data_IF_964567603248
#
_entry.id   IF_964567603248
#
_cell.length_a   1.000
_cell.length_b   1.000
_cell.length_c   1.000
_cell.angle_alpha   90.00
_cell.angle_beta   90.00
_cell.angle_gamma   90.00
#
_symmetry.space_group_name_H-M   'P 1'
#
loop_
_entity.id
_entity.type
_entity.pdbx_description
1 polymer ?
#
# COMPACT_ATOMS: atom_id res chain seq x y z
N UNK A 1 -17.77 23.41 10.27
CA UNK A 1 -17.72 22.59 11.07
C UNK A 1 -16.17 21.78 10.59
N UNK A 2 -15.14 21.62 11.59
CA UNK A 2 -13.68 21.12 11.61
C UNK A 2 -14.13 19.21 11.72
N UNK A 3 -13.47 18.58 10.29
CA UNK A 3 -13.17 17.35 10.82
C UNK A 3 -11.52 16.71 10.44
N UNK A 4 -11.63 15.87 11.30
CA UNK A 4 -9.95 14.94 11.29
C UNK A 4 -10.27 13.26 10.98
N UNK A 5 -9.34 13.10 9.98
CA UNK A 5 -9.07 11.91 9.87
C UNK A 5 -8.23 10.76 10.05
N UNK A 6 -8.10 10.15 11.06
CA UNK A 6 -6.83 9.29 11.08
C UNK A 6 -6.97 8.24 10.46
N UNK A 7 -5.99 8.06 9.68
CA UNK A 7 -5.30 6.69 8.84
C UNK A 7 -4.77 5.80 9.04
N UNK A 8 -4.74 4.22 9.38
CA UNK A 8 -4.29 3.25 9.83
C UNK A 8 -4.27 2.24 8.72
N UNK A 9 -2.85 1.74 8.19
CA UNK A 9 -3.03 0.43 7.80
C UNK A 9 -2.46 0.56 6.10
N UNK A 10 -3.37 -0.12 5.09
CA UNK A 10 -2.63 -0.24 3.82
C UNK A 10 -3.35 0.98 2.83
N UNK A 11 -2.87 1.08 1.35
CA UNK A 11 -2.92 1.75 0.93
C UNK A 11 -4.65 1.99 0.25
N UNK A 12 -4.81 1.00 0.79
CA UNK A 12 -6.79 0.60 0.10
C UNK A 12 -7.11 1.35 1.43
N UNK A 13 -6.79 1.46 2.51
CA UNK A 13 -7.35 2.06 4.08
C UNK A 13 -7.00 4.18 3.07
N UNK A 14 -5.53 3.69 2.82
CA UNK A 14 -5.55 5.44 2.34
C UNK A 14 -6.74 6.29 1.74
N UNK A 15 -6.83 5.32 0.20
CA UNK A 15 -7.68 5.83 -0.49
C UNK A 15 -9.45 5.87 -0.03
N UNK A 16 -9.26 4.89 0.96
CA UNK A 16 -10.82 5.47 1.86
C UNK A 16 -10.85 6.55 2.59
N UNK A 17 -10.01 6.81 3.24
CA UNK A 17 -10.15 7.60 3.67
C UNK A 17 -10.05 9.01 2.91
N UNK A 18 -10.03 9.05 2.34
CA UNK A 18 -9.61 10.22 1.09
C UNK A 18 -11.05 10.78 0.63
N UNK A 19 -11.73 9.29 -0.05
CA UNK A 19 -13.36 9.60 0.03
C UNK A 19 -14.27 9.78 0.53
N UNK A 20 -13.18 9.56 2.46
CA UNK A 20 -14.32 9.73 3.69
C UNK A 20 -14.21 11.37 3.78
N UNK A 21 -12.66 11.74 3.14
CA UNK A 21 -12.74 13.41 3.43
C UNK A 21 -13.12 14.10 2.12
N UNK A 22 -13.63 13.90 1.06
CA UNK A 22 -14.02 13.95 0.02
C UNK A 22 -15.96 14.20 0.15
N UNK A 23 -16.32 13.71 0.72
CA UNK A 23 -17.60 13.63 1.12
C UNK A 23 -17.71 14.34 2.51
N UNK A 24 -17.08 14.12 3.24
CA UNK A 24 -17.22 15.52 4.20
C UNK A 24 -16.82 17.20 3.42
N UNK A 25 -15.99 17.27 2.77
CA UNK A 25 -15.89 18.46 2.27
C UNK A 25 -17.15 18.57 1.33
N UNK A 26 -17.72 17.95 0.96
CA UNK A 26 -18.88 18.36 0.07
C UNK A 26 -20.14 18.84 0.71
N UNK A 27 -20.23 18.00 2.21
CA UNK A 27 -21.20 18.41 3.22
C UNK A 27 -21.17 19.70 4.30
N UNK A 28 -19.83 20.24 3.86
CA UNK A 28 -19.41 21.78 4.40
C UNK A 28 -18.52 21.40 5.39
N UNK A 29 -17.89 19.99 5.61
CA UNK A 29 -16.80 20.28 6.75
C UNK A 29 -15.68 20.79 6.61
N UNK A 30 -14.70 21.27 6.93
CA UNK A 30 -13.55 21.24 6.53
C UNK A 30 -12.22 20.34 7.40
N UNK A 31 -12.11 19.87 6.57
CA UNK A 31 -10.85 18.97 6.51
C UNK A 31 -9.59 19.33 6.88
N UNK A 32 -9.39 18.77 8.09
CA UNK A 32 -7.74 19.10 8.75
C UNK A 32 -6.98 18.65 9.54
N UNK A 33 -5.46 18.82 9.87
CA UNK A 33 -4.87 17.91 10.80
C UNK A 33 -5.06 18.51 12.39
N UNK A 34 -5.74 19.76 12.89
CA UNK A 34 -6.03 20.37 13.85
C UNK A 34 -7.08 19.40 14.56
N UNK A 35 -6.56 19.05 15.91
CA UNK A 35 -7.02 18.40 17.36
C UNK A 35 -8.36 19.34 17.57
N UNK A 36 -9.55 18.77 18.22
CA UNK A 36 -10.77 19.24 18.85
C UNK A 36 -11.90 19.82 17.61
N UNK A 37 -11.79 18.92 16.66
CA UNK A 37 -12.61 18.71 15.43
C UNK A 37 -14.19 18.45 15.70
N UNK A 38 -15.11 18.85 14.80
CA UNK A 38 -16.07 18.27 15.65
C UNK A 38 -16.59 17.35 15.00
N UNK A 39 -16.06 16.31 13.73
CA UNK A 39 -16.14 14.79 14.04
C UNK A 39 -14.55 14.76 13.52
N UNK A 40 -14.33 13.45 13.91
CA UNK A 40 -12.92 12.48 14.39
C UNK A 40 -13.37 10.89 13.54
N UNK A 41 -12.93 10.66 12.47
CA UNK A 41 -12.68 9.46 11.70
C UNK A 41 -11.50 8.68 11.86
N UNK A 42 -11.67 7.45 12.53
CA UNK A 42 -10.39 6.67 12.68
C UNK A 42 -10.55 4.93 11.95
N UNK A 43 -9.86 5.52 10.48
CA UNK A 43 -9.86 4.36 9.70
C UNK A 43 -9.12 3.01 9.85
N UNK A 44 -9.33 2.04 10.30
CA UNK A 44 -8.21 1.08 11.26
C UNK A 44 -8.42 0.05 10.42
N UNK A 45 -6.86 -0.82 11.19
CA UNK A 45 -6.05 -1.86 10.32
C UNK A 45 -6.19 -2.79 11.53
N UNK A 46 -6.47 -4.38 11.10
CA UNK A 46 -6.40 -5.58 11.52
C UNK A 46 -5.48 -6.26 11.20
N UNK A 47 -4.59 -6.16 10.41
CA UNK A 47 -4.41 -7.50 9.39
C UNK A 47 -2.81 -8.07 10.48
N UNK A 48 -2.10 -7.65 11.48
CA UNK A 48 -1.46 -7.92 12.48
C UNK A 48 -2.20 -7.47 14.08
N UNK A 49 -1.54 -8.15 15.17
CA UNK A 49 -1.58 -7.76 16.57
C UNK A 49 -1.22 -6.84 16.90
N UNK A 50 -0.13 -6.43 15.75
CA UNK A 50 0.35 -4.94 16.43
C UNK A 50 -0.68 -3.64 15.63
N UNK A 51 -0.85 -4.16 14.75
CA UNK A 51 -2.19 -3.29 13.97
C UNK A 51 -3.62 -2.77 14.96
N UNK A 52 -3.84 -4.09 15.54
CA UNK A 52 -4.87 -4.11 16.27
C UNK A 52 -4.68 -3.36 17.65
N UNK A 53 -3.28 -2.96 18.54
CA UNK A 53 -3.16 -2.68 19.32
C UNK A 53 -2.95 -1.05 18.96
N UNK A 54 -2.29 -0.96 17.51
CA UNK A 54 -2.46 0.36 16.62
C UNK A 54 -3.99 1.18 16.54
N UNK A 55 -4.48 0.42 16.27
CA UNK A 55 -5.94 0.94 15.93
C UNK A 55 -6.47 1.36 17.44
N UNK A 56 -6.54 0.48 18.55
CA UNK A 56 -7.00 0.90 19.64
C UNK A 56 -6.32 2.08 20.21
N UNK A 57 -4.73 2.11 20.45
CA UNK A 57 -4.86 3.19 20.43
C UNK A 57 -4.86 4.80 19.94
N UNK A 58 -5.12 4.58 18.67
CA UNK A 58 -5.17 5.86 18.26
C UNK A 58 -7.13 6.00 17.89
N UNK A 59 -7.84 5.22 18.33
CA UNK A 59 -9.03 5.45 19.02
C UNK A 59 -8.80 5.93 20.13
N UNK A 60 -8.14 5.58 21.24
CA UNK A 60 -8.53 6.28 22.35
C UNK A 60 -7.85 8.05 22.08
N UNK A 61 -6.44 7.82 21.53
CA UNK A 61 -6.04 9.52 21.38
C UNK A 61 -7.03 10.08 20.61
N UNK A 62 -8.16 9.29 19.63
CA UNK A 62 -8.80 10.44 18.86
C UNK A 62 -9.71 10.94 19.70
N UNK A 63 -10.50 10.11 20.86
CA UNK A 63 -11.63 10.48 21.76
C UNK A 63 -11.01 11.32 22.83
N UNK A 64 -9.85 11.56 22.85
CA UNK A 64 -9.08 12.24 24.46
C UNK A 64 -9.01 13.53 23.84
N UNK A 65 -8.50 13.68 22.40
CA UNK A 65 -7.93 14.92 21.92
C UNK A 65 -8.99 15.84 21.21
N UNK A 66 -9.97 15.19 21.09
CA UNK A 66 -11.39 15.58 20.67
C UNK A 66 -12.86 15.17 21.70
N UNK A 67 -12.73 16.06 22.93
CA UNK A 67 -13.58 15.09 23.89
C UNK A 67 -14.71 15.56 23.22
N UNK A 68 -15.55 16.70 22.35
CA UNK A 68 -16.89 16.89 21.97
C UNK A 68 -17.14 16.26 20.58
N UNK A 69 -16.14 16.17 19.85
CA UNK A 69 -16.54 15.49 18.41
C UNK A 69 -17.04 14.29 18.54
N UNK A 70 -18.04 13.83 16.92
CA UNK A 70 -18.55 12.60 17.23
C UNK A 70 -17.56 11.85 16.33
N UNK A 71 -17.44 10.74 17.27
CA UNK A 71 -15.91 9.84 16.78
C UNK A 71 -16.38 8.68 16.24
N UNK A 72 -16.38 8.34 15.43
CA UNK A 72 -16.48 7.59 13.86
C UNK A 72 -15.42 6.17 14.04
N UNK A 73 -15.55 4.91 14.07
CA UNK A 73 -14.55 4.04 13.48
C UNK A 73 -14.78 2.91 12.64
N UNK A 74 -14.12 3.30 11.60
CA UNK A 74 -14.19 2.10 10.48
C UNK A 74 -13.30 1.40 9.81
N UNK A 75 -13.49 0.44 9.07
CA UNK A 75 -12.11 -0.05 8.49
C UNK A 75 -12.33 -1.71 9.05
N UNK A 76 -10.94 -2.25 8.82
CA UNK A 76 -10.89 -3.62 8.91
C UNK A 76 -10.86 -3.87 10.73
N UNK A 77 -10.39 -3.25 11.47
CA UNK A 77 -10.64 -3.98 12.89
C UNK A 77 -12.06 -3.80 13.29
N UNK A 78 -13.06 -2.16 12.87
CA UNK A 78 -14.17 -2.44 13.95
C UNK A 78 -15.03 -3.63 12.03
N UNK A 79 -14.90 -4.04 11.52
CA UNK A 79 -15.21 -5.00 11.04
C UNK A 79 -15.18 -6.45 12.06
N UNK A 80 -14.40 -6.53 12.34
CA UNK A 80 -14.04 -7.52 13.20
C UNK A 80 -14.58 -7.42 14.81
N UNK A 81 -14.17 -6.45 15.47
CA UNK A 81 -14.22 -6.02 16.72
C UNK A 81 -15.62 -5.08 17.13
N UNK A 82 -16.30 -5.37 16.09
CA UNK A 82 -17.70 -4.02 16.15
C UNK A 82 -18.35 -4.09 17.23
N UNK A 83 -18.48 -5.55 17.99
CA UNK A 83 -18.80 -5.73 19.39
C UNK A 83 -18.50 -5.33 20.17
N UNK A 84 -17.08 -5.19 20.45
CA UNK A 84 -15.72 -4.66 21.72
C UNK A 84 -16.01 -3.20 21.47
N UNK A 85 -16.27 -2.74 20.56
CA UNK A 85 -16.10 -1.49 20.28
C UNK A 85 -17.60 -0.64 20.48
N UNK A 86 -18.56 -1.26 20.60
CA UNK A 86 -20.23 -0.28 20.72
C UNK A 86 -20.38 -1.08 22.05
N UNK A 87 -19.29 -1.39 23.05
CA UNK A 87 -19.19 -1.40 24.28
C UNK A 87 -19.13 0.07 24.91
N UNK A 88 -18.19 0.74 24.01
CA UNK A 88 -17.51 1.90 24.66
C UNK A 88 -18.41 3.44 24.12
N UNK A 89 -19.33 3.98 24.69
CA UNK A 89 -20.00 4.88 24.39
C UNK A 89 -19.12 6.46 23.81
N UNK A 90 -18.02 6.58 24.07
CA UNK A 90 -17.70 7.53 23.35
C UNK A 90 -17.45 7.02 21.68
N UNK A 91 -17.26 5.86 21.39
CA UNK A 91 -17.52 6.10 19.95
C UNK A 91 -18.72 5.95 19.53
N UNK A 92 -19.30 6.76 18.70
CA UNK A 92 -20.85 7.38 17.76
C UNK A 92 -21.45 7.12 16.82
N UNK A 93 -20.16 6.14 16.08
CA UNK A 93 -21.01 5.59 15.12
C UNK A 93 -19.61 4.37 14.35
N UNK A 94 -19.65 3.72 14.11
CA UNK A 94 -19.21 2.06 13.92
C UNK A 94 -19.54 1.87 12.43
N UNK A 95 -18.76 1.77 11.70
CA UNK A 95 -18.71 1.32 10.48
C UNK A 95 -18.02 0.29 9.95
N UNK A 96 -18.22 -0.52 8.98
CA UNK A 96 -17.41 -2.26 8.76
C UNK A 96 -16.53 -1.65 7.49
N UNK A 97 -16.22 -2.19 6.13
CA UNK A 97 -15.67 -2.33 5.57
C UNK A 97 -16.19 -2.13 3.97
N UNK A 98 -17.74 -2.06 4.22
CA UNK A 98 -18.42 -2.20 2.72
C UNK A 98 -19.39 -0.77 2.81
N UNK A 99 -19.66 -0.01 3.82
CA UNK A 99 -20.50 0.98 4.08
C UNK A 99 -19.55 2.22 4.00
N UNK A 100 -18.71 2.85 4.40
CA UNK A 100 -17.88 4.00 4.53
C UNK A 100 -18.72 5.34 4.34
N UNK A 101 -19.08 5.14 2.54
CA UNK A 101 -20.21 6.06 2.06
C UNK A 101 -20.98 6.84 2.43
N UNK A 102 -21.53 5.72 3.69
CA UNK A 102 -22.93 6.15 4.55
C UNK A 102 -22.45 7.17 5.50
N UNK A 103 -21.30 7.53 5.42
CA UNK A 103 -20.40 8.26 6.48
C UNK A 103 -21.08 9.53 6.79
N UNK A 104 -21.69 10.67 6.35
CA UNK A 104 -22.72 11.60 6.04
C UNK A 104 -24.16 11.04 6.68
N UNK A 105 -24.89 10.25 6.15
CA UNK A 105 -25.85 9.57 6.72
C UNK A 105 -26.02 9.45 8.24
N UNK A 106 -24.34 8.95 8.17
CA UNK A 106 -24.89 8.14 9.96
C UNK A 106 -24.17 9.37 10.69
N UNK A 107 -23.44 10.35 10.15
CA UNK A 107 -23.13 11.70 11.05
C UNK A 107 -24.67 12.49 10.90
N UNK A 108 -25.37 12.60 10.33
CA UNK A 108 -27.31 12.93 10.38
C UNK A 108 -27.67 12.27 11.27
N UNK A 109 -28.01 10.81 11.17
CA UNK A 109 -28.82 10.16 11.95
C UNK A 109 -28.55 10.20 13.34
N UNK A 110 -26.73 10.08 13.67
CA UNK A 110 -26.57 10.61 15.17
C UNK A 110 -26.50 11.76 15.88
N UNK A 111 -26.61 12.82 15.00
CA UNK A 111 -26.73 14.00 15.32
C UNK A 111 -28.88 14.39 15.50
N UNK A 112 -29.43 13.64 15.18
CA UNK A 112 -31.09 13.60 15.66
C UNK A 112 -30.80 12.89 16.87
N UNK A 113 -30.85 11.39 16.72
CA UNK A 113 -31.06 10.71 17.51
C UNK A 113 -30.38 10.40 18.79
N UNK A 114 -29.29 10.62 18.65
CA UNK A 114 -27.68 10.63 19.64
C UNK A 114 -27.40 9.29 20.36
N UNK A 115 -28.32 8.23 19.17
CA UNK A 115 -27.68 7.03 19.69
C UNK A 115 -26.88 6.08 19.10
N UNK A 116 -25.99 5.66 19.09
CA UNK A 116 -24.89 4.68 18.86
C UNK A 116 -25.20 3.95 17.59
N UNK A 117 -24.78 4.35 16.56
CA UNK A 117 -24.92 3.72 15.15
C UNK A 117 -23.73 2.72 14.74
N UNK A 118 -24.36 1.30 14.64
CA UNK A 118 -23.53 0.31 13.86
C UNK A 118 -24.48 -0.45 13.25
N UNK A 119 -23.41 0.09 11.72
CA UNK A 119 -23.40 -0.61 10.64
C UNK A 119 -22.46 -1.52 9.90
N UNK A 120 -22.38 -2.56 10.54
CA UNK A 120 -21.48 -3.35 10.13
C UNK A 120 -21.76 -4.58 9.40
N UNK A 121 -21.84 -4.59 7.88
CA UNK A 121 -22.10 -5.58 6.79
C UNK A 121 -21.19 -7.22 7.09
N UNK A 122 -21.71 -8.10 7.39
CA UNK A 122 -20.96 -9.56 8.30
C UNK A 122 -21.04 -10.57 7.05
N UNK A 123 -21.93 -9.97 5.84
CA UNK A 123 -21.90 -10.86 4.58
C UNK A 123 -20.93 -10.77 3.33
N UNK A 124 -20.17 -12.38 3.36
CA UNK A 124 -19.10 -12.47 2.78
C UNK A 124 -19.27 -11.87 1.03
N UNK A 125 -20.79 -12.23 0.56
CA UNK A 125 -21.21 -11.48 -1.03
C UNK A 125 -21.43 -9.53 -0.59
N UNK A 126 -20.23 -8.88 -0.62
CA UNK A 126 -20.48 -7.71 -0.70
C UNK A 126 -20.47 -7.38 -2.41
N UNK A 127 -21.31 -5.69 -2.35
CA UNK A 127 -21.04 -5.44 -3.79
C UNK A 127 -19.92 -4.33 -3.41
N UNK A 128 -19.02 -4.27 -4.81
CA UNK A 128 -17.86 -2.65 -4.75
C UNK A 128 -18.75 -1.62 -4.29
N UNK A 129 -17.78 -0.95 -3.71
CA UNK A 129 -18.59 0.26 -2.72
C UNK A 129 -18.18 1.32 -4.23
N UNK A 130 -19.41 2.30 -4.58
CA UNK A 130 -19.09 3.52 -5.38
C UNK A 130 -18.24 4.41 -4.68
N UNK A 131 -17.17 4.10 -5.17
CA UNK A 131 -15.84 4.97 -4.80
C UNK A 131 -14.96 5.98 -5.57
N UNK A 132 -15.22 6.89 -5.76
CA UNK A 132 -14.73 7.85 -6.79
C UNK A 132 -13.73 9.20 -6.04
N UNK A 133 -12.00 9.30 -6.56
CA UNK A 133 -11.77 10.41 -6.31
C UNK A 133 -11.24 11.38 -7.42
N UNK A 134 -11.41 12.55 -7.01
CA UNK A 134 -10.83 13.22 -8.56
C UNK A 134 -9.93 14.55 -7.85
N UNK A 135 -9.85 14.65 -6.34
CA UNK A 135 -8.67 15.30 -5.95
C UNK A 135 -8.18 14.14 -4.60
N UNK A 136 -6.66 14.50 -4.43
CA UNK A 136 -5.99 14.29 -3.25
C UNK A 136 -5.13 15.22 -3.00
N UNK A 137 -5.33 15.81 -1.50
CA UNK A 137 -4.83 16.91 -0.36
C UNK A 137 -2.95 16.36 -0.66
N UNK A 138 -2.58 17.13 -0.57
CA UNK A 138 -1.07 16.87 -0.22
C UNK A 138 -0.43 15.51 -0.25
N UNK A 139 -0.89 14.82 -1.74
CA UNK A 139 -0.25 14.35 -2.07
C UNK A 139 0.51 14.04 -3.79
N UNK A 140 1.24 13.95 -4.68
CA UNK A 140 2.48 13.96 -5.66
C UNK A 140 1.55 12.45 -6.57
N UNK A 141 1.08 11.55 -5.45
CA UNK A 141 0.45 10.04 -6.49
C UNK A 141 -0.88 10.05 -5.89
N UNK A 142 -1.63 9.74 -6.72
CA UNK A 142 -2.88 9.17 -6.53
C UNK A 142 -3.50 7.75 -6.61
N UNK A 143 -3.75 7.41 -5.21
CA UNK A 143 -4.59 6.15 -5.04
C UNK A 143 -5.65 5.55 -5.82
N UNK A 144 -5.66 4.54 -6.65
CA UNK A 144 -6.84 4.24 -7.27
C UNK A 144 -7.38 2.85 -6.78
N UNK A 145 -8.23 2.66 -5.96
CA UNK A 145 -8.76 0.85 -5.53
C UNK A 145 -9.73 0.25 -6.75
N UNK A 146 -9.20 -0.30 -6.97
CA UNK A 146 -9.53 -0.88 -8.18
C UNK A 146 -10.24 -2.20 -7.99
N UNK A 147 -10.10 -3.19 -6.86
CA UNK A 147 -10.71 -4.40 -6.03
C UNK A 147 -10.59 -4.25 -4.67
N UNK A 148 -11.30 -5.37 -4.13
CA UNK A 148 -11.59 -5.27 -2.93
C UNK A 148 -11.58 -6.98 -2.67
N UNK A 149 -11.48 -7.45 -1.21
CA UNK A 149 -11.75 -8.03 -0.97
C UNK A 149 -10.80 -9.90 -1.14
N UNK A 150 -10.47 -10.69 -0.88
CA UNK A 150 -9.33 -11.85 -1.50
C UNK A 150 -10.19 -13.48 -1.21
N UNK A 151 -10.13 -14.02 -2.06
CA UNK A 151 -10.71 -15.82 -2.14
C UNK A 151 -9.49 -16.98 -2.13
N UNK A 152 -8.19 -16.30 -2.21
CA UNK A 152 -7.27 -17.20 -1.56
C UNK A 152 -7.10 -18.12 -0.32
N UNK A 153 -7.98 -17.77 0.58
CA UNK A 153 -7.89 -18.08 2.05
C UNK A 153 -6.67 -18.88 2.48
N UNK A 154 -5.55 -18.28 2.32
CA UNK A 154 -4.28 -18.28 3.07
C UNK A 154 -4.28 -18.20 4.51
N UNK A 155 -3.47 -19.61 4.81
CA UNK A 155 -3.86 -20.00 6.28
C UNK A 155 -3.63 -19.21 7.06
N UNK A 156 -3.01 -17.83 7.21
CA UNK A 156 -3.00 -17.24 8.08
C UNK A 156 -3.35 -15.73 8.32
N UNK A 157 -4.13 -15.80 6.90
CA UNK A 157 -4.88 -14.61 6.27
C UNK A 157 -6.39 -14.18 6.94
N UNK A 158 -6.09 -12.99 7.89
CA UNK A 158 -7.89 -12.88 8.26
C UNK A 158 -8.80 -12.18 6.94
N UNK A 159 -8.28 -11.64 6.10
CA UNK A 159 -8.67 -10.91 4.90
C UNK A 159 -9.96 -11.16 4.71
N UNK A 160 -10.11 -12.30 4.42
CA UNK A 160 -11.52 -12.88 3.89
C UNK A 160 -12.82 -12.80 4.58
N UNK A 161 -12.31 -12.87 5.92
CA UNK A 161 -13.12 -12.38 6.98
C UNK A 161 -13.73 -11.30 7.33
N UNK A 162 -12.55 -10.03 7.15
CA UNK A 162 -12.86 -8.93 7.08
C UNK A 162 -13.78 -8.16 5.90
N UNK A 163 -12.76 -8.35 4.63
CA UNK A 163 -13.22 -7.84 3.73
C UNK A 163 -14.31 -8.57 2.45
N UNK A 164 -14.54 -9.78 3.01
CA UNK A 164 -14.92 -10.74 2.09
C UNK A 164 -14.70 -11.51 0.98
N UNK A 165 -15.30 -11.57 -0.12
CA UNK A 165 -14.85 -12.40 -1.62
C UNK A 165 -14.65 -10.95 -2.61
N UNK A 166 -13.92 -11.78 -3.81
CA UNK A 166 -13.34 -10.95 -4.42
C UNK A 166 -14.32 -9.58 -5.17
N UNK A 167 -14.36 -8.24 -5.11
CA UNK A 167 -14.99 -7.18 -6.18
C UNK A 167 -14.02 -6.77 -6.83
N UNK A 168 -14.90 -5.98 -7.34
CA UNK A 168 -14.22 -4.81 -8.41
C UNK A 168 -14.63 -3.91 -8.99
N UNK A 169 -13.85 -2.92 -9.09
CA UNK A 169 -14.74 -1.63 -9.34
C UNK A 169 -14.87 -2.07 -10.93
N UNK A 170 -15.98 -0.74 -11.69
CA UNK A 170 -16.14 -1.06 -13.13
C UNK A 170 -14.84 -0.50 -13.79
N UNK A 171 -14.52 -1.29 -14.95
CA UNK A 171 -13.38 -0.95 -16.23
C UNK A 171 -13.29 0.49 -16.46
N UNK A 172 -14.76 0.98 -17.37
CA UNK A 172 -14.88 2.34 -17.71
C UNK A 172 -14.81 3.63 -16.05
N UNK A 173 -15.28 2.86 -15.00
CA UNK A 173 -14.68 4.01 -13.98
C UNK A 173 -13.12 3.81 -13.56
N UNK A 174 -13.25 3.11 -13.72
CA UNK A 174 -11.78 3.16 -13.18
C UNK A 174 -10.77 3.96 -14.70
N UNK A 175 -10.81 3.87 -15.59
CA UNK A 175 -10.93 4.51 -16.63
C UNK A 175 -10.81 6.43 -16.80
N UNK A 176 -12.06 6.35 -16.24
CA UNK A 176 -12.63 7.92 -16.31
C UNK A 176 -11.78 8.36 -14.61
N UNK A 177 -11.93 7.57 -13.71
CA UNK A 177 -11.12 8.07 -12.69
C UNK A 177 -9.69 8.50 -12.56
N UNK A 178 -8.84 7.74 -13.66
CA UNK A 178 -7.08 8.04 -13.93
C UNK A 178 -7.46 8.67 -14.68
N UNK A 179 -8.21 9.11 -15.73
CA UNK A 179 -7.89 10.41 -16.46
C UNK A 179 -8.75 11.39 -16.16
N UNK A 180 -9.32 11.91 -15.08
CA UNK A 180 -9.81 13.00 -14.28
C UNK A 180 -8.51 13.59 -13.07
N UNK A 181 -7.98 12.54 -12.50
CA UNK A 181 -6.86 12.66 -11.95
C UNK A 181 -5.68 13.32 -12.49
N UNK A 182 -5.48 12.74 -13.76
CA UNK A 182 -4.28 12.99 -14.57
C UNK A 182 -4.52 14.40 -15.55
N UNK A 183 -5.67 14.80 -15.59
CA UNK A 183 -6.17 16.27 -16.07
C UNK A 183 -6.45 17.25 -14.59
N UNK A 184 -6.06 17.05 -13.80
CA UNK A 184 -6.00 17.77 -12.31
C UNK A 184 -4.61 17.64 -11.99
N UNK A 185 -3.93 16.66 -12.77
CA UNK A 185 -2.31 17.35 -12.67
C UNK A 185 -1.58 16.10 -11.65
N UNK A 186 -1.77 15.15 -11.48
CA UNK A 186 -1.34 13.48 -11.14
C UNK A 186 -0.73 13.33 -12.21
N UNK A 187 0.93 13.06 -12.02
CA UNK A 187 2.09 12.29 -12.51
C UNK A 187 1.81 10.80 -12.43
N UNK A 188 1.62 10.39 -11.65
CA UNK A 188 1.61 8.89 -10.67
C UNK A 188 0.47 8.45 -10.40
N UNK A 189 -0.15 7.26 -10.80
CA UNK A 189 -0.82 6.99 -10.27
C UNK A 189 -0.59 5.32 -9.61
N UNK A 190 -1.14 4.73 -8.83
CA UNK A 190 -0.93 3.67 -7.76
C UNK A 190 -2.20 2.78 -7.40
N UNK A 191 -2.02 1.97 -9.02
CA UNK A 191 -3.33 1.14 -8.53
C UNK A 191 -3.29 0.26 -6.94
N UNK A 192 -4.41 0.33 -6.47
CA UNK A 192 -4.29 -0.76 -4.97
C UNK A 192 -5.72 -1.25 -5.34
N UNK A 193 -5.70 -2.50 -4.30
CA UNK A 193 -6.62 -3.82 -4.02
C UNK A 193 -5.99 -4.51 -2.75
N UNK A 194 -6.71 -5.17 -2.49
CA UNK A 194 -6.36 -6.36 -1.83
C UNK A 194 -5.45 -7.49 -2.17
N UNK A 195 -6.16 -8.17 -3.56
CA UNK A 195 -5.71 -8.93 -4.30
C UNK A 195 -5.71 -8.00 -6.04
N UNK A 196 -4.71 -7.18 -6.29
CA UNK A 196 -4.99 -6.66 -6.95
C UNK A 196 -5.14 -7.01 -8.60
N UNK A 197 -3.70 -8.08 -8.86
CA UNK A 197 -4.10 -9.10 -10.02
C UNK A 197 -5.68 -9.97 -10.21
N UNK A 198 -6.15 -10.16 -9.49
CA UNK A 198 -7.12 -10.76 -9.55
C UNK A 198 -8.44 -10.34 -9.93
N UNK A 199 -7.94 -8.49 -10.36
CA UNK A 199 -9.24 -7.47 -11.09
C UNK A 199 -10.09 -8.13 -12.00
N UNK A 200 -11.37 -8.24 -12.30
CA UNK A 200 -12.31 -8.91 -13.18
C UNK A 200 -13.44 -8.09 -13.25
N UNK A 201 -14.01 -7.29 -14.36
CA UNK A 201 -15.03 -7.09 -14.66
C UNK A 201 -15.67 -7.00 -15.87
N UNK A 202 -17.07 -8.06 -15.82
CA UNK A 202 -17.09 -8.42 -16.95
C UNK A 202 -16.17 -9.14 -17.76
N UNK A 203 -15.50 -8.56 -18.99
CA UNK A 203 -14.87 -9.73 -19.84
C UNK A 203 -13.54 -8.69 -19.50
N UNK A 204 -13.28 -8.26 -19.31
CA UNK A 204 -11.85 -7.58 -18.86
C UNK A 204 -11.30 -7.80 -17.38
N UNK A 205 -10.19 -8.26 -17.82
CA UNK A 205 -8.92 -9.04 -16.56
C UNK A 205 -7.97 -7.48 -16.12
N UNK A 206 -7.44 -7.68 -15.27
CA UNK A 206 -6.42 -6.68 -15.24
C UNK A 206 -5.42 -6.44 -15.84
N UNK A 207 -5.14 -7.61 -16.78
CA UNK A 207 -4.09 -7.34 -18.09
C UNK A 207 -4.72 -5.97 -19.47
N UNK A 208 -6.01 -6.39 -19.15
CA UNK A 208 -6.47 -5.57 -20.32
C UNK A 208 -6.89 -4.16 -19.58
N UNK A 209 -7.20 -4.02 -18.41
CA UNK A 209 -7.54 -2.84 -17.40
C UNK A 209 -6.02 -1.81 -17.73
N UNK A 210 -4.91 -3.12 -17.60
CA UNK A 210 -3.16 -2.26 -17.58
C UNK A 210 -3.32 -1.92 -18.77
N UNK A 211 -4.15 -2.11 -20.03
CA UNK A 211 -3.58 -1.93 -21.37
C UNK A 211 -3.98 -0.70 -22.07
N UNK A 212 -5.26 -0.22 -21.20
CA UNK A 212 -5.84 1.09 -21.75
C UNK A 212 -6.02 1.91 -20.55
N UNK A 213 -4.92 1.50 -19.63
CA UNK A 213 -4.82 2.56 -18.62
C UNK A 213 -3.25 3.72 -19.11
N UNK A 214 -2.55 2.90 -20.03
CA UNK A 214 -1.26 3.17 -20.59
C UNK A 214 -1.38 3.88 -22.06
N UNK A 215 -2.19 4.21 -22.23
CA UNK A 215 -2.84 5.19 -23.19
C UNK A 215 -3.39 6.35 -23.05
N UNK A 216 -3.48 6.52 -21.76
CA UNK A 216 -4.09 7.87 -20.99
C UNK A 216 -3.10 8.68 -21.06
N UNK A 217 -3.62 9.36 -21.57
CA UNK A 217 -2.40 10.95 -22.11
C UNK A 217 -2.04 11.73 -21.09
N UNK A 218 -0.89 11.66 -20.45
CA UNK A 218 -0.15 12.73 -19.59
C UNK A 218 -0.10 12.29 -18.03
N UNK A 219 -0.23 10.54 -18.27
CA UNK A 219 0.14 9.67 -17.13
C UNK A 219 1.52 9.46 -17.62
N UNK A 220 2.29 9.90 -16.23
CA UNK A 220 3.74 9.56 -16.45
C UNK A 220 4.00 8.26 -15.85
N UNK A 221 3.65 7.78 -14.57
CA UNK A 221 3.99 6.84 -14.45
C UNK A 221 2.73 5.93 -13.80
N UNK A 222 2.82 4.80 -13.80
CA UNK A 222 1.56 3.68 -13.66
C UNK A 222 2.30 2.53 -12.45
N UNK A 223 2.03 2.81 -10.95
CA UNK A 223 2.83 1.84 -10.27
C UNK A 223 1.50 0.95 -9.82
N UNK A 224 1.77 -0.78 -9.27
CA UNK A 224 1.07 -1.51 -8.92
C UNK A 224 1.19 -1.63 -7.92
N UNK A 225 0.57 -1.90 -6.69
CA UNK A 225 0.80 -1.63 -5.19
C UNK A 225 1.41 -3.10 -5.09
N UNK A 226 0.68 -4.32 -5.08
CA UNK A 226 0.76 -5.72 -5.26
C UNK A 226 0.24 -6.49 -5.98
N UNK A 227 1.22 -7.42 -6.51
CA UNK A 227 0.34 -8.78 -7.30
C UNK A 227 1.12 -10.07 -7.35
N UNK A 228 0.38 -11.10 -6.67
CA UNK A 228 0.51 -11.88 -6.71
C UNK A 228 1.41 -12.97 -7.98
N UNK A 229 2.34 -13.68 -7.37
CA UNK A 229 3.45 -14.22 -8.31
C UNK A 229 2.17 -15.11 -9.69
N UNK A 230 1.35 -15.61 -9.40
CA UNK A 230 0.58 -16.55 -10.30
C UNK A 230 -0.42 -15.64 -11.46
N UNK A 231 -0.47 -14.03 -10.89
CA UNK A 231 -1.03 -13.59 -11.77
C UNK A 231 -0.33 -12.59 -12.82
N UNK A 232 1.35 -12.75 -12.53
CA UNK A 232 2.42 -12.10 -13.80
C UNK A 232 2.60 -13.31 -15.11
N UNK A 233 0.98 -13.25 -15.78
CA UNK A 233 1.07 -14.22 -16.93
C UNK A 233 1.53 -13.30 -18.51
N UNK A 234 1.82 -13.44 -19.58
CA UNK A 234 2.37 -13.30 -20.38
C UNK A 234 1.33 -12.64 -20.92
N UNK A 235 0.33 -12.18 -21.46
CA UNK A 235 -0.55 -10.70 -21.25
C UNK A 235 0.37 -9.63 -20.74
N UNK A 236 0.97 -10.36 -19.43
CA UNK A 236 0.93 -9.09 -18.25
C UNK A 236 2.14 -8.62 -18.82
N UNK A 237 3.23 -9.75 -18.86
CA UNK A 237 4.88 -9.35 -19.42
C UNK A 237 4.81 -8.92 -20.93
N UNK A 238 4.27 -8.90 -21.85
CA UNK A 238 3.90 -8.31 -23.55
C UNK A 238 3.54 -6.42 -22.56
N UNK A 239 2.64 -6.39 -21.85
CA UNK A 239 2.40 -4.69 -21.57
C UNK A 239 4.08 -4.38 -21.04
N UNK A 240 4.09 -4.88 -19.84
CA UNK A 240 5.35 -4.81 -19.06
C UNK A 240 6.65 -4.53 -20.20
N UNK A 241 6.54 -5.33 -21.51
CA UNK A 241 7.83 -4.96 -22.05
C UNK A 241 7.48 -3.95 -22.93
N UNK A 242 6.11 -3.28 -23.08
CA UNK A 242 6.13 -2.19 -24.37
C UNK A 242 5.86 -1.04 -23.92
N UNK A 243 5.41 -0.51 -22.34
CA UNK A 243 4.97 0.24 -21.88
C UNK A 243 6.47 1.12 -21.12
N UNK A 244 6.36 2.07 -21.03
CA UNK A 244 7.15 3.19 -20.80
C UNK A 244 6.65 4.02 -19.61
N UNK A 245 5.26 3.85 -19.60
CA UNK A 245 4.38 4.31 -18.59
C UNK A 245 4.79 3.30 -16.94
N UNK A 246 4.93 1.72 -17.05
CA UNK A 246 4.23 1.14 -15.92
C UNK A 246 5.94 1.13 -15.53
N UNK A 247 6.03 1.62 -14.15
CA UNK A 247 7.10 1.85 -13.49
C UNK A 247 8.08 1.09 -13.27
N UNK A 248 8.92 0.59 -13.50
CA UNK A 248 10.49 -0.25 -13.19
C UNK A 248 10.32 -0.40 -11.46
N UNK A 249 9.30 -0.69 -10.72
CA UNK A 249 9.35 -1.78 -9.72
C UNK A 249 7.87 -2.66 -9.43
N UNK A 250 8.07 -3.31 -8.71
CA UNK A 250 7.03 -4.74 -8.65
C UNK A 250 6.79 -4.90 -7.55
N UNK A 251 5.75 -4.88 -6.58
CA UNK A 251 5.71 -5.87 -5.40
C UNK A 251 4.67 -7.20 -5.52
N UNK A 252 6.37 -8.22 -5.27
CA UNK A 252 5.64 -9.56 -5.30
C UNK A 252 5.53 -10.71 -4.12
N UNK A 253 4.57 -10.26 -3.17
CA UNK A 253 4.95 -11.20 -2.01
C UNK A 253 4.93 -12.61 -2.18
N UNK A 254 6.07 -12.99 -1.68
CA UNK A 254 7.01 -14.46 -1.45
C UNK A 254 6.18 -15.49 -0.23
N UNK A 255 6.41 -14.49 0.94
CA UNK A 255 5.78 -15.20 2.09
C UNK A 255 7.01 -16.39 2.64
N UNK A 256 7.06 -17.00 2.15
CA UNK A 256 8.45 -17.63 2.24
C UNK A 256 8.82 -18.85 1.31
N UNK A 257 10.39 -18.95 1.45
CA UNK A 257 11.40 -19.52 0.66
C UNK A 257 11.43 -20.95 0.79
N UNK A 258 10.64 -21.49 1.81
CA UNK A 258 10.09 -22.98 2.02
C UNK A 258 9.12 -23.99 1.49
N UNK A 259 9.27 -24.30 0.34
CA UNK A 259 8.45 -24.83 -0.71
C UNK A 259 7.15 -26.06 0.66
N UNK A 260 7.81 -26.50 1.62
CA UNK A 260 6.92 -27.22 2.89
C UNK A 260 6.12 -25.77 3.86
N UNK A 261 6.18 -24.92 3.65
CA UNK A 261 5.74 -24.00 4.31
C UNK A 261 4.63 -22.97 3.20
N UNK A 262 5.17 -22.84 1.99
CA UNK A 262 4.36 -21.84 0.90
C UNK A 262 3.14 -23.32 1.32
N UNK A 263 3.41 -24.44 0.80
CA UNK A 263 2.29 -25.69 0.84
C UNK A 263 1.06 -25.77 2.35
N UNK A 264 1.50 -25.40 3.70
CA UNK A 264 1.39 -24.87 4.81
C UNK A 264 0.44 -23.70 5.11
N UNK A 265 0.48 -22.85 3.96
CA UNK A 265 0.29 -21.34 3.75
C UNK A 265 -0.70 -21.22 2.88
N UNK A 266 -0.97 -22.38 2.11
CA UNK A 266 -2.35 -22.80 0.96
C UNK A 266 -1.34 -21.78 -0.48
N UNK A 267 -0.35 -21.19 -0.26
CA UNK A 267 0.17 -20.78 -1.63
C UNK A 267 -0.02 -21.81 -2.51
N UNK A 268 -0.28 -21.15 -3.62
CA UNK A 268 -0.22 -21.41 -4.96
C UNK A 268 0.88 -21.87 -6.22
N UNK A 269 1.77 -21.42 -5.40
CA UNK A 269 3.33 -21.72 -5.55
C UNK A 269 3.99 -22.42 -5.23
N UNK A 270 5.33 -22.82 -5.95
CA UNK A 270 6.51 -23.16 -5.17
C UNK A 270 7.68 -22.19 -5.59
N UNK A 271 8.96 -22.50 -4.74
CA UNK A 271 9.61 -21.38 -5.04
C UNK A 271 10.62 -22.01 -6.49
N UNK A 272 10.21 -22.69 -7.13
CA UNK A 272 10.74 -23.30 -8.58
C UNK A 272 10.19 -22.11 -9.50
N UNK A 273 8.35 -22.03 -9.57
CA UNK A 273 7.89 -21.25 -10.24
C UNK A 273 8.22 -19.74 -9.93
N UNK A 274 8.19 -19.45 -9.22
CA UNK A 274 8.60 -17.83 -8.22
C UNK A 274 9.67 -17.49 -9.03
N UNK A 275 11.07 -18.40 -8.95
CA UNK A 275 12.22 -17.74 -9.38
C UNK A 275 12.09 -17.91 -11.10
N UNK A 276 11.45 -18.84 -11.80
CA UNK A 276 10.92 -18.38 -13.30
C UNK A 276 10.58 -17.48 -13.76
N UNK A 277 9.37 -16.68 -12.87
CA UNK A 277 8.59 -15.95 -13.30
C UNK A 277 9.58 -14.56 -12.94
N UNK A 278 10.35 -14.45 -12.06
CA UNK A 278 11.28 -13.44 -11.62
C UNK A 278 12.45 -13.27 -12.92
N UNK A 279 12.42 -14.41 -13.47
CA UNK A 279 13.55 -14.58 -14.15
C UNK A 279 13.35 -13.81 -15.46
N UNK A 280 11.61 -14.22 -16.32
CA UNK A 280 11.27 -13.51 -17.17
C UNK A 280 11.45 -12.30 -16.89
N UNK A 281 10.79 -11.90 -15.96
CA UNK A 281 10.78 -10.08 -15.56
C UNK A 281 11.95 -9.22 -15.51
N UNK A 282 12.86 -9.91 -15.15
CA UNK A 282 14.13 -9.29 -15.43
C UNK A 282 14.73 -9.63 -16.54
N UNK A 283 14.94 -10.72 -17.71
CA UNK A 283 14.81 -10.68 -18.69
C UNK A 283 14.22 -9.55 -19.66
N UNK A 284 12.96 -8.97 -19.26
CA UNK A 284 12.14 -7.81 -19.73
C UNK A 284 13.02 -6.81 -19.37
N UNK A 285 12.95 -6.76 -18.17
CA UNK A 285 13.57 -5.08 -17.36
C UNK A 285 14.74 -5.47 -16.57
N UNK A 286 15.95 -5.48 -17.41
CA UNK A 286 17.39 -5.78 -16.05
C UNK A 286 17.05 -5.44 -14.89
N UNK A 287 17.35 -4.22 -14.69
CA UNK A 287 17.05 -3.45 -13.58
C UNK A 287 16.12 -2.95 -12.72
N UNK A 288 14.60 -3.38 -13.00
CA UNK A 288 13.37 -3.66 -12.14
C UNK A 288 13.72 -4.05 -10.88
N UNK A 289 13.41 -2.64 -10.04
CA UNK A 289 13.10 -3.26 -8.33
C UNK A 289 12.11 -4.03 -8.04
N UNK A 290 12.24 -5.22 -7.67
CA UNK A 290 11.52 -6.42 -7.20
C UNK A 290 11.97 -6.69 -5.49
N UNK A 291 10.37 -5.91 -5.03
CA UNK A 291 10.28 -6.16 -3.03
C UNK A 291 9.24 -7.38 -2.97
N UNK A 292 9.29 -7.76 -1.83
CA UNK A 292 8.74 -8.79 -0.97
C UNK A 292 8.05 -8.66 -0.32
N UNK A 293 7.20 -9.81 0.28
CA UNK A 293 6.64 -9.88 2.12
C UNK A 293 7.61 -11.03 2.36
N UNK A 294 8.16 -11.16 3.68
CA UNK A 294 8.30 -12.58 3.59
C UNK A 294 7.37 -12.91 5.43
N UNK A 295 7.06 -13.87 5.68
CA UNK A 295 6.38 -14.44 7.04
C UNK A 295 7.45 -15.14 7.62
N UNK A 296 7.94 -14.87 8.80
CA UNK A 296 8.68 -15.51 9.70
C UNK A 296 8.27 -16.30 10.78
N UNK A 297 8.54 -17.78 11.31
CA UNK A 297 8.25 -18.43 12.49
C UNK A 297 6.72 -18.36 12.22
N UNK A 298 6.22 -19.16 10.84
CA UNK A 298 4.98 -19.63 10.90
C UNK A 298 4.93 -21.00 11.11
N UNK A 299 3.48 -21.45 11.72
CA UNK A 299 3.58 -22.63 12.49
C UNK A 299 4.00 -24.13 11.74
N UNK A 300 5.08 -24.59 12.39
CA UNK A 300 5.57 -25.91 11.31
C UNK A 300 6.93 -25.60 10.90
N UNK A 301 7.26 -24.07 10.93
CA UNK A 301 8.55 -23.84 10.43
C UNK A 301 9.40 -24.32 11.02
N UNK A 302 10.67 -24.85 10.94
CA UNK A 302 12.08 -25.76 11.64
C UNK A 302 12.99 -24.45 11.03
N UNK A 303 14.15 -24.69 11.48
CA UNK A 303 15.47 -24.10 11.49
C UNK A 303 15.49 -24.25 9.91
N UNK A 304 15.59 -25.65 9.21
CA UNK A 304 15.51 -26.06 7.65
C UNK A 304 14.74 -25.23 6.87
N UNK A 305 13.49 -25.17 7.36
CA UNK A 305 12.84 -24.20 6.52
C UNK A 305 13.44 -22.59 7.04
N UNK A 306 13.61 -21.81 7.46
CA UNK A 306 14.71 -20.89 7.86
C UNK A 306 15.88 -20.56 7.18
N UNK A 307 17.05 -21.81 7.19
CA UNK A 307 17.60 -21.51 6.18
C UNK A 307 17.11 -21.45 4.68
N UNK A 308 16.25 -22.14 4.24
CA UNK A 308 16.29 -22.64 3.00
C UNK A 308 15.37 -21.18 2.46
N UNK A 309 14.44 -20.51 3.24
CA UNK A 309 13.97 -19.33 3.16
C UNK A 309 14.92 -18.14 2.89
N UNK A 310 15.83 -18.04 3.72
CA UNK A 310 17.11 -17.43 3.36
C UNK A 310 18.00 -17.34 2.36
N UNK A 311 18.44 -18.38 2.27
CA UNK A 311 19.03 -18.91 0.67
C UNK A 311 18.17 -18.13 -0.19
N UNK A 312 17.57 -18.69 -0.36
CA UNK A 312 16.21 -18.57 -1.55
C UNK A 312 16.33 -16.90 -1.72
N UNK A 313 16.11 -16.45 -0.61
CA UNK A 313 15.91 -14.91 -0.94
C UNK A 313 17.47 -14.33 -1.21
N UNK A 314 18.14 -14.09 -0.48
CA UNK A 314 19.45 -13.94 -0.98
C UNK A 314 20.13 -14.25 -2.67
N UNK A 315 19.58 -15.42 -2.70
CA UNK A 315 19.53 -16.00 -4.52
C UNK A 315 18.60 -15.38 -5.29
N UNK A 316 17.27 -14.71 -5.06
CA UNK A 316 16.34 -13.99 -5.85
C UNK A 316 16.89 -13.28 -6.13
N UNK A 317 17.94 -12.40 -5.34
CA UNK A 317 18.12 -11.04 -4.79
C UNK A 317 17.19 -9.76 -5.22
N UNK A 318 15.99 -9.66 -4.35
CA UNK A 318 15.44 -8.67 -4.41
C UNK A 318 15.98 -7.46 -4.03
N UNK A 319 15.30 -6.13 -4.35
CA UNK A 319 15.87 -4.80 -3.86
C UNK A 319 15.33 -4.58 -2.75
N UNK A 320 14.33 -4.68 -1.71
CA UNK A 320 14.11 -4.55 -0.37
C UNK A 320 12.91 -5.98 0.19
N UNK A 321 13.18 -6.06 1.14
CA UNK A 321 11.89 -6.60 1.89
C UNK A 321 11.19 -6.24 2.88
N UNK A 322 9.75 -6.89 3.12
CA UNK A 322 8.99 -6.55 4.41
C UNK A 322 9.02 -7.70 5.27
N UNK A 323 9.39 -7.93 6.70
CA UNK A 323 9.91 -9.14 7.21
C UNK A 323 8.64 -9.42 8.33
N UNK A 324 7.84 -9.85 8.99
CA UNK A 324 6.61 -10.09 9.45
C UNK A 324 7.01 -10.71 10.17
N UNK A 325 7.04 -10.97 11.62
CA UNK A 325 6.82 -12.90 12.21
C UNK A 325 5.07 -12.73 12.44
N UNK A 326 5.25 -13.94 11.83
CA UNK A 326 3.56 -14.93 11.96
C UNK A 326 3.06 -13.93 13.22
N UNK A 327 1.81 -13.33 13.07
CA UNK A 327 0.82 -13.03 13.90
C UNK A 327 -0.52 -14.07 13.95
N UNK A 328 -0.63 -14.69 14.78
CA UNK A 328 -2.05 -15.44 15.45
C UNK A 328 -3.20 -14.43 15.35
N UNK A 329 -4.11 -15.10 14.01
CA UNK A 329 -5.32 -14.20 13.92
C UNK A 329 -6.74 -15.43 14.19
N UNK A 330 -7.62 -15.27 14.95
CA UNK A 330 -8.91 -15.18 15.18
C UNK A 330 -9.26 -15.72 13.46
N UNK A 331 -9.58 -16.76 13.83
CA UNK A 331 -10.46 -17.29 12.65
C UNK A 331 -9.90 -18.60 11.44
N UNK A 332 -8.78 -17.83 11.51
CA UNK A 332 -7.59 -18.39 10.79
C UNK A 332 -7.18 -19.66 11.33
N UNK A 333 -6.80 -20.51 10.16
CA UNK A 333 -6.43 -22.40 9.74
C UNK A 333 -4.59 -22.40 10.99
N UNK A 334 -3.91 -21.56 10.56
CA UNK A 334 -3.07 -20.99 11.20
C UNK A 334 -3.14 -20.68 12.58
N UNK A 335 -3.94 -20.32 13.04
CA UNK A 335 -4.11 -20.01 14.28
C UNK A 335 -4.73 -21.59 15.12
N UNK A 336 -5.04 -22.38 14.86
CA UNK A 336 -5.50 -23.66 14.92
C UNK A 336 -4.19 -24.76 14.85
N UNK A 337 -3.20 -24.65 14.38
CA UNK A 337 -1.74 -25.39 13.60
C UNK A 337 -1.31 -25.38 15.34
N UNK A 338 -1.21 -26.59 15.57
CA UNK A 338 -0.32 -26.59 17.17
C UNK A 338 1.36 -26.76 17.54
N UNK A 339 2.05 -26.62 16.39
CA UNK A 339 3.45 -26.52 16.14
C UNK A 339 3.52 -24.85 16.10
N UNK A 340 3.18 -24.09 16.30
CA UNK A 340 3.45 -22.66 16.80
C UNK A 340 5.24 -22.18 17.21
N UNK A 341 5.98 -21.57 16.45
CA UNK A 341 7.10 -21.18 17.03
C UNK A 341 6.80 -20.08 17.75
N UNK A 342 8.41 -20.27 18.83
CA UNK A 342 8.57 -19.68 19.68
C UNK A 342 8.73 -17.90 19.54
N UNK A 343 8.22 -17.04 20.29
CA UNK A 343 8.32 -15.45 20.25
C UNK A 343 9.84 -15.27 19.60
N UNK A 344 10.91 -16.17 20.73
CA UNK A 344 12.06 -15.56 20.62
C UNK A 344 12.54 -16.30 19.45
N UNK A 345 12.49 -17.47 19.06
CA UNK A 345 13.19 -17.80 17.30
C UNK A 345 12.56 -16.52 16.65
N UNK A 346 10.78 -16.89 16.29
CA UNK A 346 10.49 -15.22 15.55
C UNK A 346 11.68 -14.12 15.42
N UNK A 347 11.69 -13.56 16.80
CA UNK A 347 12.33 -12.15 16.58
C UNK A 347 13.69 -12.34 16.08
N UNK A 348 14.52 -13.45 16.43
CA UNK A 348 15.88 -14.18 16.09
C UNK A 348 15.41 -13.49 14.24
N UNK A 349 14.64 -14.76 13.92
CA UNK A 349 14.82 -14.59 12.39
C UNK A 349 14.01 -13.57 11.79
N UNK A 350 13.53 -12.70 12.59
CA UNK A 350 13.32 -11.73 12.48
C UNK A 350 14.68 -9.94 12.22
N UNK A 351 15.27 -10.37 13.18
CA UNK A 351 16.99 -10.06 13.02
C UNK A 351 17.80 -10.21 11.99
N UNK A 352 18.17 -11.52 11.68
CA UNK A 352 18.22 -12.29 10.61
C UNK A 352 18.10 -11.59 9.12
N UNK A 353 16.86 -11.59 9.03
CA UNK A 353 16.24 -11.60 7.84
C UNK A 353 16.37 -9.61 7.64
N UNK A 354 16.31 -8.89 8.71
CA UNK A 354 16.69 -7.31 8.74
C UNK A 354 17.82 -7.34 7.99
N UNK A 355 19.08 -7.89 8.63
CA UNK A 355 20.91 -7.60 8.16
C UNK A 355 20.65 -8.01 6.82
N UNK A 356 20.11 -9.08 6.02
CA UNK A 356 19.58 -9.41 4.90
C UNK A 356 19.08 -8.52 3.75
N UNK A 357 18.22 -7.61 4.46
CA UNK A 357 17.40 -7.02 3.73
C UNK A 357 18.42 -5.43 3.27
N UNK A 358 18.92 -5.01 4.83
CA UNK A 358 19.62 -4.08 4.79
C UNK A 358 20.92 -3.81 3.36
N UNK A 359 21.63 -5.25 3.42
CA UNK A 359 22.33 -5.85 2.75
C UNK A 359 22.07 -5.55 1.31
N UNK A 360 20.89 -6.14 0.66
CA UNK A 360 20.09 -6.22 -0.57
C UNK A 360 19.99 -4.54 -0.87
N UNK A 361 19.05 -4.11 0.01
CA UNK A 361 19.03 -2.85 -0.18
C UNK A 361 20.09 -1.68 -0.55
N UNK A 362 21.42 -1.96 -0.06
CA UNK A 362 22.58 -1.46 -0.58
C UNK A 362 22.75 -1.63 -1.74
N UNK A 363 22.65 -3.49 -2.06
CA UNK A 363 23.54 -3.90 -3.45
C UNK A 363 22.72 -3.28 -4.27
N UNK A 364 21.27 -3.31 -4.26
CA UNK A 364 20.57 -2.58 -5.32
C UNK A 364 20.86 -1.48 -5.79
N UNK A 365 20.89 -0.55 -4.52
CA UNK A 365 20.72 1.26 -4.73
C UNK A 365 22.67 1.52 -5.52
N UNK A 366 23.16 0.70 -5.01
CA UNK A 366 24.57 1.11 -5.58
C UNK A 366 24.78 0.69 -7.07
N UNK A 367 23.95 0.62 -7.59
CA UNK A 367 23.85 0.53 -9.14
C UNK A 367 23.39 1.21 -9.75
N UNK A 368 23.09 2.82 -9.11
CA UNK A 368 22.62 3.57 -9.29
C UNK A 368 23.07 4.56 -9.02
N UNK A 369 24.78 4.87 -8.42
CA UNK A 369 25.53 5.68 -8.09
C UNK A 369 26.20 5.73 -9.80
N UNK A 370 26.18 7.45 -9.72
CA UNK A 370 26.18 7.97 -11.04
C UNK A 370 25.44 8.11 -11.94
N UNK A 371 24.42 7.30 -11.81
CA UNK A 371 23.25 7.35 -13.01
C UNK A 371 22.33 8.15 -12.67
N UNK A 372 21.89 8.59 -13.88
CA UNK A 372 20.97 9.14 -14.10
C UNK A 372 19.36 8.93 -13.93
N UNK A 373 19.02 8.79 -13.46
CA UNK A 373 16.97 8.80 -12.81
C UNK A 373 16.41 9.36 -13.08
N UNK A 374 15.09 10.00 -13.27
CA UNK A 374 13.96 10.81 -13.15
C UNK A 374 13.24 10.63 -11.76
N UNK A 375 12.91 11.43 -11.01
CA UNK A 375 12.55 11.52 -9.46
C UNK A 375 11.28 12.01 -9.19
N UNK A 376 10.15 11.53 -8.83
CA UNK A 376 9.03 12.65 -8.01
C UNK A 376 9.67 12.74 -6.65
N UNK A 377 9.08 14.59 -6.44
CA UNK A 377 9.32 14.82 -5.71
C UNK A 377 8.20 15.25 -4.87
N UNK A 378 7.81 14.54 -3.66
CA UNK A 378 6.80 14.05 -2.52
C UNK A 378 6.90 15.43 -1.65
N UNK A 379 7.96 15.47 -0.92
CA UNK A 379 8.01 16.65 0.09
C UNK A 379 9.09 17.13 0.24
N UNK A 380 8.83 17.98 0.80
CA UNK A 380 9.95 19.30 0.93
C UNK A 380 10.23 19.41 2.34
N UNK A 381 11.44 19.81 2.97
CA UNK A 381 11.96 20.77 3.86
C UNK A 381 12.69 22.13 3.72
N UNK A 382 12.65 23.09 3.75
CA UNK A 382 13.05 24.33 3.75
C UNK A 382 14.00 23.79 1.64
N UNK A 383 15.24 24.16 1.62
CA UNK A 383 15.72 23.86 0.23
C UNK A 383 15.81 21.80 0.22
N UNK A 384 15.90 20.96 0.80
CA UNK A 384 15.63 19.35 1.22
C UNK A 384 14.84 18.84 0.50
N UNK A 385 14.52 18.28 -0.94
CA UNK A 385 13.25 17.81 -1.39
C UNK A 385 13.92 16.26 -1.74
N UNK A 386 12.51 15.34 -1.29
CA UNK A 386 12.67 14.01 -1.06
C UNK A 386 11.23 13.57 -1.77
N UNK A 387 11.60 12.59 -2.72
CA UNK A 387 11.22 12.09 -4.07
C UNK A 387 11.74 10.42 -4.14
N UNK A 388 10.98 9.31 -4.84
CA UNK A 388 10.61 8.44 -5.61
C UNK A 388 11.07 8.40 -7.08
N UNK A 389 12.27 7.85 -6.86
CA UNK A 389 12.29 7.02 -8.53
C UNK A 389 11.54 5.99 -9.03
N UNK A 390 11.36 6.08 -10.81
CA UNK A 390 10.65 4.96 -11.25
C UNK A 390 10.82 3.55 -10.55
N UNK A 391 11.97 3.31 -10.11
CA UNK A 391 12.56 2.03 -9.29
C UNK A 391 12.47 2.38 -7.73
N UNK A 392 11.10 3.12 -7.66
CA UNK A 392 11.02 3.19 -6.25
C UNK A 392 12.69 3.80 -5.28
N UNK A 393 14.01 3.79 -5.41
CA UNK A 393 14.77 4.54 -4.65
C UNK A 393 14.09 5.84 -4.21
N UNK A 394 14.19 5.82 -2.64
CA UNK A 394 14.38 7.19 -2.72
C UNK A 394 15.60 8.35 -2.41
N UNK A 395 15.46 9.33 -2.97
CA UNK A 395 16.03 10.33 -3.06
C UNK A 395 15.99 11.45 -2.94
N UNK A 396 17.26 12.39 -1.82
CA UNK A 396 17.38 13.77 -1.35
C UNK A 396 18.11 14.79 -2.39
N UNK A 397 17.59 15.42 -2.68
CA UNK A 397 18.30 16.57 -3.42
C UNK A 397 17.94 17.80 -2.64
N UNK A 398 19.09 18.71 -2.77
CA UNK A 398 19.26 20.29 -2.47
C UNK A 398 18.46 21.02 -3.46
N UNK A 399 17.95 22.26 -3.12
CA UNK A 399 17.15 23.31 -4.45
C UNK A 399 16.50 24.13 -4.10
N UNK A 400 17.40 25.42 -4.72
CA UNK A 400 16.67 26.44 -4.46
C UNK A 400 15.11 26.86 -5.14
N UNK A 401 14.67 26.21 -6.64
CA UNK A 401 13.46 25.86 -7.18
C UNK A 401 12.77 25.05 -6.58
N UNK A 402 11.10 25.77 -6.46
CA UNK A 402 10.26 24.17 -6.07
C UNK A 402 9.38 23.28 -6.75
N UNK A 403 10.53 22.26 -6.20
CA UNK A 403 10.20 21.00 -7.40
C UNK A 403 9.32 19.92 -6.65
N UNK A 404 8.48 20.42 -5.33
CA UNK A 404 6.93 20.03 -5.26
C UNK A 404 6.32 19.03 -6.07
N UNK A 405 6.16 17.92 -6.44
CA UNK A 405 5.31 17.52 -7.41
C UNK A 405 5.78 17.47 -9.32
N UNK A 406 6.51 17.52 -9.09
CA UNK A 406 7.54 17.56 -10.42
C UNK A 406 8.08 16.31 -10.70
N UNK A 407 8.37 15.67 -11.72
CA UNK A 407 9.30 15.03 -12.09
C UNK A 407 10.89 15.83 -12.85
N UNK A 408 11.76 15.20 -11.83
CA UNK A 408 13.23 16.16 -12.34
C UNK A 408 14.04 15.02 -12.60
N UNK A 409 15.06 15.24 -13.13
CA UNK A 409 16.27 14.08 -13.43
C UNK A 409 16.90 14.80 -12.71
N UNK A 410 17.77 13.69 -12.38
CA UNK A 410 18.76 13.38 -11.07
C UNK A 410 19.68 12.46 -11.02
N UNK A 411 21.33 13.11 -11.57
CA UNK A 411 22.48 12.40 -10.74
C UNK A 411 22.54 11.74 -9.64
N UNK A 412 22.48 10.22 -9.56
CA UNK A 412 22.93 9.90 -8.25
C UNK A 412 24.59 9.90 -7.62
N UNK A 413 24.19 10.91 -6.72
CA UNK A 413 26.03 11.11 -6.03
C UNK A 413 26.54 9.84 -5.26
N UNK A 414 25.67 9.85 -4.18
CA UNK A 414 26.28 8.54 -2.90
C UNK A 414 24.47 7.82 -2.03
N UNK A 415 25.34 6.89 -1.71
CA UNK A 415 24.50 6.66 -0.39
C UNK A 415 24.71 6.82 0.87
N UNK A 416 23.56 7.51 1.46
CA UNK A 416 23.16 7.82 2.66
C UNK A 416 21.91 6.96 3.18
N UNK A 417 22.46 5.68 4.20
CA UNK A 417 21.30 4.51 3.65
C UNK A 417 20.38 5.09 4.71
N UNK A 418 19.02 5.25 4.38
CA UNK A 418 18.04 3.97 3.68
C UNK A 418 17.58 5.26 2.55
N UNK A 419 18.90 6.30 2.48
CA UNK A 419 18.46 7.10 1.15
C UNK A 419 19.62 7.12 0.19
N UNK A 420 19.30 7.72 -1.48
CA UNK A 420 20.19 8.12 -2.02
C UNK A 420 20.14 9.55 -2.35
N UNK A 421 21.34 9.85 -2.32
CA UNK A 421 21.61 11.62 -2.41
C UNK A 421 22.24 11.93 -3.49
N UNK A 422 21.74 13.05 -4.33
CA UNK A 422 22.00 13.48 -5.91
C UNK A 422 21.78 15.23 -6.32
N UNK A 423 22.30 15.66 -7.25
CA UNK A 423 21.78 16.45 -7.68
C UNK A 423 20.99 17.03 -9.13
N UNK A 424 20.44 17.66 -9.36
CA UNK A 424 19.55 18.19 -10.53
C UNK A 424 20.28 18.12 -11.30
N UNK A 425 20.13 17.25 -12.46
CA UNK A 425 20.62 17.66 -13.71
C UNK A 425 20.79 19.09 -14.33
N UNK A 426 19.57 20.08 -14.53
CA UNK A 426 19.35 21.17 -14.59
C UNK A 426 20.03 21.70 -14.15
N UNK A 427 20.64 21.97 -12.71
CA UNK A 427 21.68 22.84 -11.93
C UNK A 427 23.20 22.56 -12.23
N UNK A 428 22.86 21.32 -12.53
CA UNK A 428 24.70 21.23 -12.70
C UNK A 428 24.76 21.82 -14.26
N UNK A 429 24.20 21.82 -14.91
CA UNK A 429 24.29 22.78 -16.34
C UNK A 429 23.69 24.25 -15.69
N UNK A 430 23.64 24.88 -15.63
CA UNK A 430 23.70 26.48 -15.01
C UNK A 430 25.02 26.80 -14.40
N UNK A 431 25.21 25.66 -13.35
CA UNK A 431 26.87 26.27 -12.80
C UNK A 431 28.11 25.90 -13.63
N UNK A 432 27.90 24.97 -14.65
CA UNK A 432 29.18 25.46 -15.92
C UNK A 432 29.03 26.23 -16.78
N UNK A 433 27.37 26.35 -17.00
CA UNK A 433 27.56 27.72 -18.11
C UNK A 433 28.15 28.93 -17.11
N UNK A 434 27.72 29.20 -15.43
CA UNK A 434 28.27 30.30 -14.75
C UNK A 434 30.17 30.06 -14.79
N UNK A 435 30.70 29.21 -15.06
CA UNK A 435 32.05 28.90 -15.02
C UNK A 435 32.94 29.39 -16.41
N UNK A 436 31.75 29.46 -17.46
CA UNK A 436 32.61 29.73 -18.43
C UNK A 436 32.74 31.40 -18.92
N UNK A 437 31.90 31.88 -18.22
CA UNK A 437 31.21 33.14 -17.83
C UNK A 437 32.40 34.24 -17.48
N UNK A 438 33.03 33.53 -16.21
CA UNK A 438 34.04 33.86 -15.10
C UNK A 438 34.73 33.66 -15.87
#
# INVERSE_FOLDING_TARGET
MKAIIYTLGCKVNAYESEVIADLLRENGYQVTDEENADVCVVNTCTVTNNADKKSKKTINHAINRNPNSIVIVVGCFSQVKYEELSNNKRINIILGTSNKTKVIECINKYKETKMQIVDVNTSRNQVFEKMKIDHFDNKHRAFVKIQDGCNNFCTYCIIPFTRGTIRCKSFDVVIDEITSLVKNGFKEVVLTGIHTGSYMDSNHDFSDLLTEIVKINGLKRLRISSIEITELNDKFMDILKKSNVIVDHIHIPLQSGSDKILKLMNRKYDTSTYENIIKKIRTIRPNISITTDVIVGFPGEDEKDFIDMYKFIDHINFSSLHVFPYSKRDHTKAALMDNQVNENVKADRVKKLLILKERKELEYMSKFVGEKLDVLFETSNMDEYIGHTSNYLKVKVNSKKNITGKIENVVIDKIEYPICVGRLVSEVKDEEKEKIYQ
#
